data_IF_306573018365
#
_entry.id   IF_306573018365
#
_cell.length_a   1.000
_cell.length_b   1.000
_cell.length_c   1.000
_cell.angle_alpha   90.00
_cell.angle_beta   90.00
_cell.angle_gamma   90.00
#
_symmetry.space_group_name_H-M   'P 1'
#
loop_
_entity.id
_entity.type
_entity.pdbx_description
1 polymer ?
#
# COMPACT_ATOMS: atom_id res chain seq x y z
N UNK A 1 74.41 -20.43 -7.42
CA UNK A 1 73.87 -19.45 -8.84
C UNK A 1 73.08 -19.79 -9.90
N UNK A 2 71.34 -19.91 -9.62
CA UNK A 2 70.21 -19.39 -10.20
C UNK A 2 69.77 -20.71 -10.28
N UNK A 3 68.71 -21.06 -10.75
CA UNK A 3 67.21 -20.58 -10.43
C UNK A 3 66.28 -21.79 -10.23
N UNK A 4 65.13 -21.16 -9.31
CA UNK A 4 63.82 -21.72 -9.09
C UNK A 4 63.35 -21.41 -10.73
N UNK A 5 62.24 -22.35 -10.98
CA UNK A 5 61.16 -22.93 -11.63
C UNK A 5 60.10 -23.87 -10.94
N UNK A 6 58.83 -23.79 -10.75
CA UNK A 6 58.04 -24.72 -10.17
C UNK A 6 57.56 -25.06 -11.43
N UNK A 7 56.49 -26.66 -11.23
CA UNK A 7 55.68 -27.20 -12.13
C UNK A 7 54.35 -26.79 -12.11
N UNK A 8 53.81 -26.00 -13.16
CA UNK A 8 52.41 -25.94 -13.84
C UNK A 8 51.28 -27.05 -12.55
N UNK A 9 50.28 -26.54 -11.88
CA UNK A 9 49.10 -27.32 -11.53
C UNK A 9 48.28 -26.11 -12.09
N UNK A 10 47.48 -27.75 -12.76
CA UNK A 10 46.22 -27.28 -13.84
C UNK A 10 45.36 -27.83 -12.62
N UNK A 11 44.54 -26.93 -12.16
CA UNK A 11 42.91 -27.16 -11.41
C UNK A 11 41.87 -26.60 -12.08
N UNK A 12 41.30 -27.02 -12.82
CA UNK A 12 39.66 -26.86 -12.51
C UNK A 12 38.94 -25.35 -12.51
N UNK A 13 39.11 -24.49 -13.54
CA UNK A 13 37.67 -23.49 -13.41
C UNK A 13 36.49 -24.13 -13.22
N UNK A 14 35.98 -24.05 -12.17
CA UNK A 14 34.65 -24.04 -11.59
C UNK A 14 34.13 -22.57 -11.55
N UNK A 15 33.28 -22.51 -13.03
CA UNK A 15 32.85 -21.12 -12.89
C UNK A 15 31.33 -20.90 -12.20
N UNK A 16 31.26 -20.32 -10.53
CA UNK A 16 30.00 -20.73 -9.39
C UNK A 16 29.36 -19.21 -10.47
N UNK A 17 28.77 -19.57 -11.73
CA UNK A 17 27.70 -18.90 -12.37
C UNK A 17 26.16 -19.16 -10.85
N UNK A 18 26.76 -18.40 -9.99
CA UNK A 18 25.56 -18.11 -9.11
C UNK A 18 25.91 -16.71 -8.12
N UNK A 19 26.12 -15.82 -8.55
CA UNK A 19 26.40 -14.74 -7.97
C UNK A 19 25.63 -13.38 -8.74
N UNK A 20 24.52 -13.03 -7.97
CA UNK A 20 23.79 -11.50 -7.65
C UNK A 20 23.68 -10.58 -9.07
N UNK A 21 23.21 -11.32 -10.02
CA UNK A 21 22.49 -10.19 -10.69
C UNK A 21 21.09 -9.72 -9.75
N UNK A 22 21.38 -9.29 -8.88
CA UNK A 22 20.19 -8.29 -7.77
C UNK A 22 20.28 -7.08 -8.73
N UNK A 23 19.51 -7.25 -9.55
CA UNK A 23 18.93 -6.33 -10.65
C UNK A 23 18.39 -5.19 -9.47
N UNK A 24 19.02 -4.00 -9.12
CA UNK A 24 17.77 -2.65 -8.81
C UNK A 24 16.94 -2.94 -9.90
N UNK A 25 15.87 -3.26 -10.15
CA UNK A 25 15.25 -2.82 -11.21
C UNK A 25 14.56 -1.63 -10.57
N UNK A 26 14.27 -0.87 -11.48
CA UNK A 26 13.45 0.77 -11.15
C UNK A 26 12.57 0.20 -10.64
N UNK A 27 12.03 0.63 -9.03
CA UNK A 27 10.99 0.90 -8.86
C UNK A 27 10.25 1.77 -9.12
N UNK A 28 9.35 1.66 -10.65
CA UNK A 28 8.16 2.10 -11.03
C UNK A 28 7.70 3.71 -9.93
N UNK A 29 8.09 4.63 -9.95
CA UNK A 29 7.56 5.49 -8.76
C UNK A 29 6.01 5.76 -9.26
N UNK A 30 5.59 5.79 -8.20
CA UNK A 30 4.01 6.05 -8.42
C UNK A 30 4.11 7.85 -8.12
N UNK A 31 3.31 8.37 -9.20
CA UNK A 31 3.02 10.00 -9.41
C UNK A 31 3.55 10.70 -8.16
N UNK A 32 4.14 11.77 -7.56
CA UNK A 32 4.27 12.88 -6.73
C UNK A 32 2.37 13.09 -6.92
N UNK A 33 1.61 12.59 -5.87
CA UNK A 33 -0.09 13.38 -5.41
C UNK A 33 -0.44 14.72 -6.11
N UNK A 34 0.43 15.25 -6.21
CA UNK A 34 0.54 16.86 -6.66
C UNK A 34 -0.08 17.00 -8.42
N UNK A 35 0.76 16.35 -9.51
CA UNK A 35 0.15 16.25 -11.01
C UNK A 35 -0.87 16.21 -11.00
N UNK A 36 -1.30 14.51 -10.69
CA UNK A 36 -2.93 14.36 -10.82
C UNK A 36 -3.55 15.26 -10.24
N UNK A 37 -3.74 15.98 -9.03
CA UNK A 37 -4.82 16.79 -8.84
C UNK A 37 -4.64 18.25 -8.89
N UNK A 38 -3.51 18.35 -9.08
CA UNK A 38 -3.38 20.01 -9.39
C UNK A 38 -3.65 21.01 -10.23
N UNK A 39 -3.97 20.67 -11.61
CA UNK A 39 -4.36 21.02 -12.53
C UNK A 39 -5.87 21.35 -13.38
N UNK A 40 -6.47 21.98 -13.30
CA UNK A 40 -7.95 22.10 -13.13
C UNK A 40 -8.64 22.88 -14.63
N UNK A 41 -8.34 22.17 -15.65
CA UNK A 41 -8.00 22.73 -17.10
C UNK A 41 -9.17 22.19 -18.29
N UNK A 42 -9.63 20.65 -17.81
CA UNK A 42 -9.69 20.04 -19.26
C UNK A 42 -10.74 19.11 -18.49
N UNK A 43 -12.05 19.42 -18.16
CA UNK A 43 -13.16 18.38 -18.71
C UNK A 43 -13.47 17.31 -17.69
N UNK A 44 -12.69 17.10 -16.40
CA UNK A 44 -13.32 16.24 -15.32
C UNK A 44 -14.53 17.34 -15.22
N UNK A 45 -15.36 16.47 -13.86
CA UNK A 45 -16.02 17.00 -12.78
C UNK A 45 -15.11 16.89 -11.44
N UNK A 46 -15.05 18.31 -10.60
CA UNK A 46 -15.17 18.68 -9.65
C UNK A 46 -16.19 18.22 -8.61
N UNK A 47 -15.44 17.06 -7.51
CA UNK A 47 -16.35 17.08 -6.24
C UNK A 47 -16.32 17.89 -5.32
N UNK A 48 -17.07 18.83 -4.98
CA UNK A 48 -17.18 19.97 -3.89
C UNK A 48 -16.43 18.75 -2.75
N UNK A 49 -16.38 17.58 -2.45
CA UNK A 49 -16.05 16.69 -1.74
C UNK A 49 -14.58 16.79 -1.30
N UNK A 50 -13.63 17.53 -0.61
CA UNK A 50 -12.04 17.11 -0.01
C UNK A 50 -11.41 16.14 -0.06
N UNK A 51 -10.17 15.53 -0.76
CA UNK A 51 -10.06 14.63 0.08
C UNK A 51 -9.00 14.55 1.37
N UNK A 52 -8.19 13.36 1.46
CA UNK A 52 -7.80 13.68 3.25
C UNK A 52 -7.03 14.59 3.20
N UNK A 53 -6.70 15.23 2.21
CA UNK A 53 -5.69 16.94 2.37
C UNK A 53 -6.69 18.04 2.34
N UNK A 54 -7.71 17.92 1.95
CA UNK A 54 -8.60 18.93 1.51
C UNK A 54 -8.57 20.04 0.56
N UNK A 55 -8.14 19.27 -0.28
CA UNK A 55 -8.06 19.83 -1.94
C UNK A 55 -9.57 19.01 -2.30
N UNK A 56 -9.87 19.30 -3.12
CA UNK A 56 -11.22 19.40 -4.33
C UNK A 56 -10.60 17.94 -5.17
N UNK A 57 -11.18 16.74 -4.89
CA UNK A 57 -10.83 15.32 -6.09
C UNK A 57 -12.10 15.56 -7.33
N UNK A 58 -10.91 15.31 -8.57
CA UNK A 58 -11.85 15.17 -9.71
C UNK A 58 -12.19 14.12 -9.69
N UNK A 59 -13.65 13.63 -10.10
CA UNK A 59 -14.03 12.36 -10.61
C UNK A 59 -14.27 12.59 -12.34
N UNK A 60 -14.06 10.98 -12.73
CA UNK A 60 -13.61 10.82 -14.50
C UNK A 60 -15.26 11.42 -14.63
N UNK A 61 -15.51 11.31 -15.63
CA UNK A 61 -16.82 12.22 -16.20
C UNK A 61 -17.85 10.81 -16.37
N UNK A 62 -17.54 9.82 -16.32
CA UNK A 62 -18.32 8.25 -16.09
C UNK A 62 -18.85 8.35 -15.19
N UNK A 63 -19.22 9.48 -13.87
CA UNK A 63 -19.73 9.23 -12.77
C UNK A 63 -18.96 8.43 -11.87
N UNK A 64 -19.37 8.36 -10.26
CA UNK A 64 -19.10 7.50 -9.23
C UNK A 64 -19.74 6.22 -9.65
N UNK A 65 -18.80 5.33 -10.14
CA UNK A 65 -19.84 3.78 -9.62
C UNK A 65 -19.39 3.63 -8.21
N UNK A 66 -20.52 3.42 -7.65
CA UNK A 66 -20.55 3.30 -6.35
C UNK A 66 -19.74 2.32 -5.99
N UNK A 67 -19.06 2.23 -4.95
CA UNK A 67 -18.28 0.26 -4.45
C UNK A 67 -18.99 -0.54 -5.24
N UNK A 68 -19.12 -1.89 -5.79
CA UNK A 68 -19.32 -2.16 -6.10
C UNK A 68 -19.23 -3.81 -5.27
N UNK A 69 -18.35 -3.40 -4.80
CA UNK A 69 -17.81 -4.89 -3.78
C UNK A 69 -18.24 -5.22 -2.34
N UNK A 70 -19.19 -5.63 -2.11
CA UNK A 70 -19.28 -6.33 -1.04
C UNK A 70 -18.94 -6.36 0.22
N UNK A 71 -18.99 -5.84 1.32
CA UNK A 71 -18.26 -6.26 2.56
C UNK A 71 -18.32 -7.71 2.92
N UNK A 72 -16.80 -8.64 2.82
CA UNK A 72 -16.91 -10.17 2.96
C UNK A 72 -15.39 -9.92 3.08
N UNK A 73 -15.03 -11.28 4.00
CA UNK A 73 -13.79 -11.63 4.26
C UNK A 73 -12.85 -12.07 2.91
N UNK A 74 -11.76 -11.18 3.22
CA UNK A 74 -10.45 -12.01 1.86
C UNK A 74 -9.96 -13.00 3.18
N UNK A 75 -9.93 -14.00 2.49
CA UNK A 75 -9.09 -15.01 2.82
C UNK A 75 -8.17 -14.65 2.82
N UNK A 76 -7.59 -14.08 1.80
CA UNK A 76 -5.92 -14.13 1.84
C UNK A 76 -4.76 -12.91 2.33
N UNK A 77 -5.79 -11.93 2.75
CA UNK A 77 -6.02 -11.08 3.78
C UNK A 77 -6.44 -11.62 5.21
N UNK A 78 -6.86 -12.44 5.24
CA UNK A 78 -7.28 -12.99 6.77
C UNK A 78 -5.82 -13.93 6.86
N UNK A 79 -5.79 -14.96 6.11
CA UNK A 79 -4.23 -16.08 5.93
C UNK A 79 -3.40 -15.20 6.59
N UNK A 80 -2.54 -13.82 6.02
CA UNK A 80 -1.51 -13.23 6.00
C UNK A 80 -2.24 -12.53 7.45
N UNK A 81 -2.75 -12.08 8.24
CA UNK A 81 -3.13 -11.61 9.50
C UNK A 81 -3.11 -12.45 10.52
N UNK A 82 -3.57 -13.53 10.00
CA UNK A 82 -3.25 -14.70 11.22
C UNK A 82 -2.23 -15.14 11.29
N UNK A 83 -1.31 -15.44 10.33
CA UNK A 83 -0.01 -16.01 10.73
C UNK A 83 1.20 -15.66 11.15
N UNK A 84 1.27 -16.22 12.32
CA UNK A 84 2.76 -15.45 12.76
C UNK A 84 4.13 -14.71 12.03
N UNK A 85 4.40 -15.71 10.83
CA UNK A 85 5.36 -15.20 9.77
C UNK A 85 5.48 -13.60 9.75
N UNK A 86 4.13 -13.65 9.20
CA UNK A 86 3.80 -12.07 9.08
C UNK A 86 3.73 -10.58 9.95
N UNK A 87 3.80 -11.05 11.18
CA UNK A 87 4.05 -10.24 12.83
C UNK A 87 3.68 -8.78 12.16
N UNK A 88 3.92 -7.89 12.84
CA UNK A 88 3.33 -6.72 12.38
C UNK A 88 2.61 -6.16 11.23
N UNK A 89 3.32 -6.99 9.97
CA UNK A 89 3.11 -6.31 8.67
C UNK A 89 0.91 -6.92 8.33
N UNK A 90 0.90 -8.08 8.78
CA UNK A 90 -0.21 -8.76 9.20
C UNK A 90 -1.35 -8.23 10.66
N UNK A 91 -0.88 -7.61 10.82
CA UNK A 91 -1.80 -6.88 11.99
C UNK A 91 -1.84 -5.63 10.93
N UNK A 92 -1.33 -4.96 10.42
CA UNK A 92 -1.80 -3.62 10.20
C UNK A 92 -2.80 -4.16 8.73
N UNK A 93 -2.29 -5.27 7.90
CA UNK A 93 -3.30 -5.35 7.25
C UNK A 93 -4.94 -5.47 7.86
N UNK A 94 -4.87 -6.40 8.89
CA UNK A 94 -5.85 -6.86 9.58
C UNK A 94 -6.55 -5.66 9.87
N UNK A 95 -5.80 -4.10 10.41
CA UNK A 95 -6.23 -3.02 11.08
C UNK A 95 -6.76 -1.74 9.71
N UNK A 96 -6.36 -1.75 8.47
CA UNK A 96 -6.39 -0.87 7.41
C UNK A 96 -7.71 -1.76 6.73
N UNK A 97 -7.52 -2.99 6.88
CA UNK A 97 -8.93 -3.53 5.57
C UNK A 97 -10.11 -3.65 7.50
N UNK A 98 -10.49 -3.27 8.06
CA UNK A 98 -11.27 -3.56 9.30
C UNK A 98 -11.74 -5.09 9.37
N UNK A 99 -10.34 -5.84 9.50
CA UNK A 99 -10.44 -7.08 10.17
C UNK A 99 -10.86 -8.23 8.72
N UNK A 100 -9.73 -7.58 7.72
CA UNK A 100 -9.68 -8.13 6.21
C UNK A 100 -11.45 -8.61 5.54
N UNK A 101 -11.99 -7.65 6.08
CA UNK A 101 -13.61 -7.12 5.58
C UNK A 101 -13.80 -6.14 4.63
N UNK A 102 -13.42 -5.08 4.70
CA UNK A 102 -13.99 -3.77 3.60
C UNK A 102 -12.69 -3.84 2.77
N UNK A 103 -11.89 -4.27 2.66
CA UNK A 103 -10.61 -3.97 1.57
C UNK A 103 -10.48 -5.23 0.92
N UNK A 104 -10.06 -5.88 -0.27
CA UNK A 104 -10.23 -6.73 -1.08
C UNK A 104 -9.36 -6.90 -1.55
N UNK A 105 -7.82 -7.69 -1.85
CA UNK A 105 -7.16 -7.99 -3.09
C UNK A 105 -7.44 -8.47 -4.61
N UNK A 106 -8.82 -8.77 -4.25
CA UNK A 106 -9.47 -9.22 -5.97
C UNK A 106 -10.62 -7.74 -5.64
N UNK A 107 -10.66 -6.76 -4.58
CA UNK A 107 -11.80 -5.50 -4.88
C UNK A 107 -11.38 -4.88 -5.96
N UNK A 108 -12.80 -4.32 -6.59
CA UNK A 108 -12.72 -2.76 -7.31
C UNK A 108 -13.84 -2.32 -7.12
N UNK A 109 -13.70 -0.97 -6.94
CA UNK A 109 -14.61 -0.35 -6.25
C UNK A 109 -14.83 1.17 -7.10
N UNK A 110 -14.36 1.19 -7.86
CA UNK A 110 -14.43 2.51 -8.72
C UNK A 110 -15.01 4.04 -8.42
N UNK A 111 -14.14 4.40 -7.49
CA UNK A 111 -14.45 5.65 -6.65
C UNK A 111 -13.25 6.16 -7.07
N UNK A 112 -13.34 8.15 -7.46
CA UNK A 112 -12.56 8.39 -7.71
C UNK A 112 -11.93 8.40 -8.68
N UNK A 113 -11.80 7.94 -9.80
CA UNK A 113 -11.48 7.53 -11.43
C UNK A 113 -10.69 6.10 -11.86
N UNK A 114 -10.36 5.29 -10.06
CA UNK A 114 -10.00 3.97 -10.05
C UNK A 114 -9.97 3.53 -8.64
N UNK A 115 -10.40 2.83 -7.91
CA UNK A 115 -10.24 2.43 -6.48
C UNK A 115 -9.70 1.02 -6.55
N UNK A 116 -8.85 0.21 -6.71
CA UNK A 116 -9.02 -1.18 -6.48
C UNK A 116 -7.93 -2.20 -5.22
N UNK A 117 -8.09 -3.39 -5.31
CA UNK A 117 -7.53 -3.72 -4.18
C UNK A 117 -7.33 -3.35 -2.47
N UNK A 118 -6.22 -4.42 -2.23
CA UNK A 118 -6.20 -4.82 -0.85
C UNK A 118 -6.16 -3.02 0.65
N UNK A 119 -4.99 -2.78 -0.41
CA UNK A 119 -5.10 -1.21 0.13
C UNK A 119 -6.22 0.00 -0.26
N UNK A 120 -6.90 0.32 -0.96
CA UNK A 120 -7.82 1.03 -2.28
C UNK A 120 -6.83 1.84 -2.40
N UNK A 121 -6.49 1.02 -3.19
CA UNK A 121 -4.97 1.57 -4.41
C UNK A 121 -5.98 2.72 -5.77
N UNK A 122 -5.31 3.85 -5.70
CA UNK A 122 -6.27 4.79 -6.70
C UNK A 122 -5.15 4.39 -7.78
N UNK A 123 -5.76 5.38 -8.93
CA UNK A 123 -4.55 5.33 -10.02
C UNK A 123 -3.66 6.18 -9.76
N UNK A 124 -3.30 6.50 -8.39
CA UNK A 124 -2.15 7.40 -9.25
C UNK A 124 -1.10 5.95 -8.47
N UNK A 125 -1.47 4.97 -8.38
CA UNK A 125 -0.49 3.09 -7.91
C UNK A 125 -0.50 2.66 -8.80
N UNK A 126 -1.30 2.92 -9.79
CA UNK A 126 -1.31 1.72 -11.08
C UNK A 126 0.38 1.48 -11.80
N UNK A 127 0.97 2.67 -12.16
CA UNK A 127 2.08 2.51 -12.60
C UNK A 127 3.07 1.58 -11.32
N UNK A 128 2.89 1.87 -9.89
CA UNK A 128 3.48 0.72 -9.33
C UNK A 128 3.36 -0.55 -9.14
N UNK A 129 2.04 -0.92 -8.91
CA UNK A 129 0.91 -2.48 -9.15
C UNK A 129 1.28 -2.94 -10.22
N UNK A 130 0.86 -2.62 -11.40
CA UNK A 130 0.78 -2.82 -12.57
C UNK A 130 2.60 -3.14 -13.50
N UNK A 131 3.51 -2.34 -12.81
CA UNK A 131 4.92 -2.82 -13.21
C UNK A 131 5.07 -3.78 -12.13
N UNK A 132 4.80 -4.01 -11.11
CA UNK A 132 5.05 -5.21 -10.00
C UNK A 132 4.58 -6.50 -10.48
N UNK A 133 3.57 -6.07 -11.35
CA UNK A 133 2.41 -7.29 -11.97
C UNK A 133 3.33 -7.84 -13.03
N UNK A 134 3.75 -6.57 -13.87
CA UNK A 134 4.77 -7.05 -14.97
C UNK A 134 5.78 -8.07 -14.23
N UNK A 135 6.89 -7.75 -13.45
CA UNK A 135 7.73 -7.79 -13.17
C UNK A 135 7.76 -9.39 -12.67
N UNK A 136 6.40 -9.50 -11.98
CA UNK A 136 6.44 -11.23 -11.77
C UNK A 136 5.88 -12.12 -12.15
N UNK A 137 5.53 -11.85 -13.33
CA UNK A 137 4.87 -12.46 -14.48
C UNK A 137 4.87 -11.90 -15.53
N UNK A 138 5.68 -11.23 -16.73
CA UNK A 138 5.37 -10.91 -18.02
C UNK A 138 4.71 -11.22 -18.83
N UNK A 139 4.58 -12.64 -18.96
CA UNK A 139 4.13 -12.97 -19.70
C UNK A 139 2.35 -12.92 -19.81
N UNK A 140 1.96 -13.23 -18.22
CA UNK A 140 0.45 -13.31 -17.81
C UNK A 140 0.37 -11.74 -18.02
N UNK A 141 1.46 -10.64 -17.79
CA UNK A 141 0.92 -9.14 -17.91
C UNK A 141 0.59 -8.58 -18.97
N UNK A 142 1.10 -9.38 -20.08
CA UNK A 142 0.91 -8.96 -21.57
C UNK A 142 0.03 -9.85 -22.00
N UNK A 143 -0.81 -11.05 -21.72
CA UNK A 143 -2.01 -11.50 -21.80
C UNK A 143 -3.05 -10.81 -21.57
N UNK A 144 -3.06 -10.02 -20.31
CA UNK A 144 -4.44 -9.03 -19.26
C UNK A 144 -4.08 -7.88 -20.02
N UNK A 145 -3.10 -7.43 -20.10
CA UNK A 145 -3.06 -5.81 -20.22
C UNK A 145 -2.50 -5.42 -21.49
N UNK A 146 -1.53 -6.48 -22.39
CA UNK A 146 -0.97 -5.67 -23.48
C UNK A 146 -1.71 -5.56 -24.60
N UNK A 147 -2.94 -5.79 -24.75
CA UNK A 147 -3.81 -5.19 -25.81
C UNK A 147 -4.35 -3.96 -26.00
N UNK A 148 -4.24 -3.49 -24.62
CA UNK A 148 -4.62 -1.79 -24.67
C UNK A 148 -3.92 -0.77 -24.87
N UNK A 149 -2.38 -1.17 -25.51
CA UNK A 149 -1.25 -0.75 -25.99
C UNK A 149 -1.21 0.82 -24.75
N UNK A 150 -1.07 0.34 -23.60
CA UNK A 150 -0.94 1.76 -22.21
C UNK A 150 0.96 2.03 -22.70
N UNK A 151 0.91 3.65 -22.44
CA UNK A 151 2.13 3.99 -23.04
C UNK A 151 2.98 3.30 -21.74
N UNK A 152 4.57 3.13 -22.04
CA UNK A 152 5.46 2.64 -21.13
C UNK A 152 6.67 3.60 -21.21
N UNK A 153 7.13 4.10 -19.95
CA UNK A 153 8.50 5.00 -19.88
C UNK A 153 9.00 4.23 -18.88
N UNK A 154 10.27 3.74 -19.51
CA UNK A 154 11.58 3.12 -18.51
C UNK A 154 10.87 1.93 -17.75
N UNK A 155 10.15 1.39 -18.65
CA UNK A 155 9.96 -0.67 -18.41
C UNK A 155 8.51 -0.24 -17.18
N UNK A 156 8.77 0.69 -17.12
CA UNK A 156 6.22 1.25 -15.82
C UNK A 156 5.54 1.88 -17.09
N UNK A 157 4.21 2.00 -16.73
CA UNK A 157 3.35 2.44 -17.34
C UNK A 157 3.44 4.35 -17.15
N UNK A 158 3.56 5.04 -18.10
CA UNK A 158 3.78 6.31 -18.09
C UNK A 158 2.44 6.92 -17.13
N UNK A 159 3.03 7.65 -15.78
CA UNK A 159 2.24 7.80 -15.03
C UNK A 159 1.53 8.87 -15.50
N UNK A 160 1.88 10.09 -15.79
CA UNK A 160 1.53 10.99 -17.06
C UNK A 160 0.46 10.85 -17.64
N UNK A 161 0.50 9.64 -18.46
CA UNK A 161 -0.54 9.68 -19.33
C UNK A 161 -1.80 8.95 -18.21
N UNK A 162 -1.43 8.17 -17.29
CA UNK A 162 -2.40 7.54 -16.36
C UNK A 162 -3.20 8.91 -15.84
N UNK A 163 -2.15 9.80 -15.42
CA UNK A 163 -3.36 11.24 -15.26
C UNK A 163 -4.37 11.62 -16.31
N UNK A 164 -4.03 11.29 -16.71
CA UNK A 164 -4.34 12.83 -18.52
C UNK A 164 -5.69 11.67 -18.64
N UNK A 165 -5.39 10.20 -18.77
CA UNK A 165 -6.45 9.42 -18.95
C UNK A 165 -7.47 9.09 -17.99
N UNK A 166 -7.05 9.39 -16.90
CA UNK A 166 -8.05 9.35 -15.83
C UNK A 166 -8.90 10.70 -15.27
N UNK A 167 -8.41 11.72 -15.94
CA UNK A 167 -9.17 12.80 -16.22
C UNK A 167 -9.95 13.21 -17.27
N UNK A 168 -9.64 12.36 -18.16
CA UNK A 168 -10.31 12.32 -20.03
C UNK A 168 -11.80 10.88 -19.71
N UNK A 169 -11.23 10.45 -18.53
CA UNK A 169 -12.32 9.37 -18.04
C UNK A 169 -12.13 7.80 -18.83
N UNK A 170 -10.69 7.58 -19.68
CA UNK A 170 -10.30 6.87 -20.39
C UNK A 170 -9.65 5.51 -19.68
N UNK A 171 -9.74 6.01 -18.75
CA UNK A 171 -8.90 4.65 -17.65
C UNK A 171 -10.55 3.79 -17.03
N UNK A 172 -11.13 4.36 -16.31
CA UNK A 172 -12.90 4.53 -15.55
C UNK A 172 -13.79 4.23 -16.38
N UNK A 173 -13.90 4.71 -17.80
CA UNK A 173 -14.84 4.49 -18.61
C UNK A 173 -14.68 3.42 -19.82
N UNK A 174 -13.25 3.26 -20.13
CA UNK A 174 -13.05 2.04 -20.78
C UNK A 174 -13.27 1.06 -20.27
N UNK A 175 -14.21 -0.06 -21.46
CA UNK A 175 -14.97 -1.02 -21.01
C UNK A 175 -13.56 -2.28 -20.98
N UNK A 176 -12.49 -2.18 -22.16
CA UNK A 176 -11.55 -2.85 -22.04
C UNK A 176 -10.59 -3.01 -21.09
N UNK A 177 -10.44 -1.91 -20.89
CA UNK A 177 -9.61 -1.28 -19.39
C UNK A 177 -10.13 -2.14 -17.90
N UNK A 178 -11.27 -1.56 -17.61
CA UNK A 178 -12.51 -2.12 -17.06
C UNK A 178 -11.96 -3.94 -16.30
N UNK A 179 -12.10 -4.51 -18.30
CA UNK A 179 -12.40 -5.79 -18.28
C UNK A 179 -10.96 -6.30 -17.55
N UNK A 180 -10.13 -5.84 -18.53
CA UNK A 180 -8.69 -6.33 -18.10
C UNK A 180 -8.30 -6.15 -16.70
N UNK A 181 -8.21 -5.07 -16.10
CA UNK A 181 -8.40 -5.03 -14.67
C UNK A 181 -9.07 -5.82 -13.43
N UNK A 182 -10.06 -6.46 -13.70
CA UNK A 182 -11.23 -7.37 -13.03
C UNK A 182 -10.35 -8.59 -13.18
N UNK A 183 -9.83 -8.82 -14.70
CA UNK A 183 -9.61 -10.09 -14.81
C UNK A 183 -7.97 -10.44 -13.76
N UNK A 184 -7.20 -9.06 -14.07
CA UNK A 184 -6.15 -8.92 -13.16
C UNK A 184 -6.11 -9.43 -11.41
N UNK A 185 -7.13 -8.54 -11.17
CA UNK A 185 -7.57 -8.47 -10.03
C UNK A 185 -7.77 -9.94 -9.27
N UNK A 186 -8.30 -10.82 -10.32
CA UNK A 186 -8.76 -12.34 -10.11
C UNK A 186 -7.43 -13.42 -10.43
N UNK A 187 -6.44 -12.61 -10.89
CA UNK A 187 -5.16 -13.46 -10.54
C UNK A 187 -4.16 -13.53 -9.59
N UNK A 188 -3.82 -14.70 -9.35
CA UNK A 188 -2.86 -14.61 -8.12
C UNK A 188 -1.37 -13.57 -8.50
N UNK A 189 -0.79 -13.73 -9.47
CA UNK A 189 0.98 -13.24 -9.71
C UNK A 189 0.22 -11.42 -8.82
N UNK A 190 -0.98 -10.66 -9.96
CA UNK A 190 -1.50 -9.25 -9.44
C UNK A 190 -1.39 -9.56 -8.03
N UNK A 191 -2.42 -10.47 -7.08
CA UNK A 191 -2.66 -10.01 -5.98
C UNK A 191 -1.35 -10.10 -4.95
N UNK A 192 -0.32 -11.06 -5.44
CA UNK A 192 1.04 -11.05 -4.89
C UNK A 192 1.96 -9.79 -5.69
N UNK A 193 1.53 -9.37 -6.63
CA UNK A 193 2.19 -7.79 -7.26
C UNK A 193 1.54 -6.41 -6.01
N UNK A 194 0.20 -7.14 -5.54
CA UNK A 194 -0.45 -6.29 -4.53
C UNK A 194 0.04 -6.07 -3.69
N UNK A 195 0.71 -7.40 -2.79
CA UNK A 195 1.23 -7.85 -1.79
C UNK A 195 2.93 -7.08 -1.67
N UNK A 196 3.27 -7.09 -2.09
CA UNK A 196 4.86 -6.42 -3.03
C UNK A 196 4.67 -4.57 -2.67
N UNK A 197 3.49 -4.19 -3.22
CA UNK A 197 3.19 -2.89 -3.05
C UNK A 197 2.84 -2.26 -1.77
N UNK A 198 2.08 -3.30 -0.80
CA UNK A 198 1.03 -3.00 -0.02
C UNK A 198 2.69 -3.19 1.50
N UNK A 199 3.52 -4.08 1.23
CA UNK A 199 4.87 -4.19 1.95
C UNK A 199 5.70 -3.09 1.98
N UNK A 200 6.20 -2.72 0.50
CA UNK A 200 6.65 -1.35 0.54
C UNK A 200 5.89 0.18 1.26
N UNK A 201 4.50 0.03 1.16
CA UNK A 201 4.20 1.31 1.75
C UNK A 201 3.91 1.13 2.85
N UNK A 202 3.92 -0.46 3.65
CA UNK A 202 4.22 0.15 5.23
C UNK A 202 5.62 -0.29 5.56
N UNK A 203 6.74 -0.64 5.14
CA UNK A 203 7.80 0.02 4.92
C UNK A 203 8.70 1.36 4.85
N UNK A 204 8.03 1.86 3.99
CA UNK A 204 7.89 3.66 4.14
C UNK A 204 7.41 4.16 5.36
N UNK A 205 5.97 3.47 5.70
CA UNK A 205 5.42 4.21 6.68
C UNK A 205 6.06 3.85 8.02
N UNK A 206 6.92 3.25 8.11
CA UNK A 206 7.70 2.53 9.43
C UNK A 206 8.64 3.59 9.68
N UNK A 207 9.60 3.94 7.95
CA UNK A 207 10.09 5.12 8.54
C UNK A 207 9.92 6.24 8.62
N UNK A 208 8.36 6.55 8.18
CA UNK A 208 8.08 8.13 8.24
C UNK A 208 7.96 8.46 9.83
N UNK A 209 7.33 7.42 10.51
CA UNK A 209 6.93 7.38 11.66
C UNK A 209 8.05 7.16 13.09
N UNK A 210 9.19 6.36 12.34
CA UNK A 210 9.83 5.98 13.28
C UNK A 210 10.26 7.40 14.25
N UNK A 211 10.50 8.51 14.13
CA UNK A 211 10.50 9.59 15.16
C UNK A 211 9.77 9.75 16.05
N UNK A 212 8.45 8.70 16.23
CA UNK A 212 7.60 8.76 17.00
C UNK A 212 8.28 7.75 18.15
N UNK A 213 9.17 7.28 17.97
CA UNK A 213 9.89 6.94 18.71
C UNK A 213 9.18 5.23 19.44
N UNK A 214 7.73 4.58 18.78
CA UNK A 214 7.26 4.04 19.34
C UNK A 214 7.90 2.30 19.13
N UNK A 215 7.89 1.56 20.16
CA UNK A 215 8.48 0.30 20.20
C UNK A 215 7.65 -0.87 19.67
N UNK A 216 6.87 -1.02 20.19
CA UNK A 216 5.56 -1.69 20.09
C UNK A 216 4.76 -2.17 18.56
N UNK A 217 4.39 -3.60 18.05
CA UNK A 217 3.38 -3.64 17.08
C UNK A 217 2.09 -2.74 17.26
N UNK A 218 1.83 -2.72 18.39
CA UNK A 218 0.53 -1.85 18.62
C UNK A 218 0.51 -0.37 18.02
N UNK A 219 1.72 0.30 18.79
CA UNK A 219 2.34 1.66 18.35
C UNK A 219 2.64 1.89 17.03
N UNK A 220 3.50 0.91 16.59
CA UNK A 220 3.67 1.06 14.99
C UNK A 220 2.46 1.15 13.99
N UNK A 221 1.43 -0.23 14.04
CA UNK A 221 0.98 -0.29 13.65
C UNK A 221 -0.97 0.46 13.63
N UNK A 222 -0.64 1.08 15.10
CA UNK A 222 -1.92 2.50 14.92
C UNK A 222 -1.29 3.05 14.44
N UNK A 223 -0.38 3.51 14.33
CA UNK A 223 0.35 4.97 13.71
C UNK A 223 0.47 4.61 12.01
N UNK A 224 0.53 3.60 11.75
CA UNK A 224 0.64 3.44 10.01
C UNK A 224 -0.48 3.33 9.25
N UNK A 225 -1.68 2.78 10.26
CA UNK A 225 -3.34 2.49 9.80
C UNK A 225 -3.74 4.30 9.88
N UNK A 226 -3.42 4.50 10.54
CA UNK A 226 -4.40 6.08 11.26
C UNK A 226 -3.60 7.01 10.02
N UNK A 227 -2.01 6.95 10.31
CA UNK A 227 -1.15 7.99 9.21
C UNK A 227 -1.63 8.00 7.83
N UNK A 228 -2.62 7.25 7.49
CA UNK A 228 -2.97 7.10 5.25
C UNK A 228 -3.34 8.12 5.35
N UNK A 229 -4.29 8.79 5.99
CA UNK A 229 -4.98 9.89 5.40
C UNK A 229 -5.61 10.97 6.52
N UNK A 230 -4.38 11.17 7.11
CA UNK A 230 -4.66 12.42 8.17
C UNK A 230 -5.19 13.68 7.41
N UNK A 231 -5.87 14.64 7.88
CA UNK A 231 -5.89 16.29 7.42
C UNK A 231 -4.47 16.96 7.60
N UNK A 232 -4.34 17.52 6.84
CA UNK A 232 -3.24 18.49 7.14
C UNK A 232 -3.31 19.84 7.63
N UNK A 233 -3.57 19.31 8.77
CA UNK A 233 -4.04 20.67 9.93
C UNK A 233 -3.29 20.21 11.19
N UNK A 234 -2.41 21.23 12.24
CA UNK A 234 -1.91 21.10 12.84
C UNK A 234 -2.26 20.02 14.39
N UNK A 235 -3.37 20.27 14.46
CA UNK A 235 -4.14 19.00 15.32
C UNK A 235 -4.48 17.79 15.26
N UNK A 236 -3.66 17.08 13.90
CA UNK A 236 -3.60 15.89 13.09
C UNK A 236 -2.66 15.55 12.77
N UNK A 237 -1.41 16.05 13.46
CA UNK A 237 -0.23 15.14 13.17
C UNK A 237 0.55 14.42 14.65
N UNK A 238 1.11 13.61 14.09
CA UNK A 238 0.96 12.02 15.42
C UNK A 238 2.13 12.77 15.97
N UNK A 239 3.23 13.83 15.92
CA UNK A 239 4.24 14.29 16.67
C UNK A 239 3.45 14.84 18.14
N UNK A 240 2.55 15.87 17.59
CA UNK A 240 1.47 16.26 18.44
C UNK A 240 0.85 16.23 19.31
N UNK A 241 0.37 14.71 18.84
CA UNK A 241 -0.30 14.28 19.55
C UNK A 241 0.13 13.22 20.80
N UNK A 242 1.53 12.40 20.54
CA UNK A 242 2.59 12.05 21.18
C UNK A 242 3.09 13.04 22.47
N UNK A 243 3.10 14.04 21.82
CA UNK A 243 3.60 14.95 22.94
C UNK A 243 2.82 15.58 24.01
N UNK A 244 1.27 15.34 24.18
CA UNK A 244 -0.07 15.57 24.73
C UNK A 244 -0.15 14.34 25.58
N UNK A 245 0.05 12.94 24.86
CA UNK A 245 -0.02 11.69 25.66
C UNK A 245 0.66 11.41 26.41
N UNK A 246 2.25 12.19 26.15
CA UNK A 246 3.63 11.87 27.23
C UNK A 246 2.97 12.31 28.61
N UNK A 247 2.08 11.66 29.33
CA UNK A 247 1.78 12.54 30.91
C UNK A 247 2.34 11.06 32.04
N UNK A 248 2.91 11.40 33.01
CA UNK A 248 3.75 10.83 33.90
C UNK A 248 3.51 9.13 34.06
N UNK A 249 4.53 7.92 34.31
CA UNK A 249 3.93 6.76 34.64
C UNK A 249 3.01 6.17 33.51
N UNK A 250 3.20 6.40 32.28
CA UNK A 250 1.88 5.37 32.01
C UNK A 250 2.78 5.07 30.33
N UNK A 251 2.73 2.98 30.38
CA UNK A 251 3.25 2.84 29.20
C UNK A 251 2.89 2.90 27.53
N UNK A 252 3.73 2.68 27.22
CA UNK A 252 3.42 2.99 25.39
C UNK A 252 2.45 2.55 25.05
N UNK A 253 1.45 2.14 25.31
CA UNK A 253 -0.09 1.04 25.23
C UNK A 253 -1.01 2.70 25.30
N UNK A 254 -0.96 3.55 26.68
CA UNK A 254 -1.69 4.07 26.94
C UNK A 254 -1.12 5.36 26.43
N UNK A 255 -0.05 5.48 25.97
CA UNK A 255 0.45 6.82 25.25
C UNK A 255 -1.08 6.54 23.31
N UNK A 256 -0.37 5.46 22.98
CA UNK A 256 -1.04 4.98 21.71
C UNK A 256 -3.11 4.80 21.80
N UNK A 257 -3.10 4.91 23.12
CA UNK A 257 -4.79 4.60 23.17
C UNK A 257 -5.30 6.27 23.90
N UNK A 258 -4.29 7.23 23.67
CA UNK A 258 -4.39 8.63 24.04
C UNK A 258 -4.14 9.01 22.45
N UNK A 259 -3.03 8.88 21.92
CA UNK A 259 -3.35 8.92 20.70
C UNK A 259 -4.30 9.07 19.44
N UNK A 260 -4.49 7.67 19.62
CA UNK A 260 -5.81 7.39 18.63
C UNK A 260 -7.31 7.54 19.12
N UNK A 261 -7.46 8.12 20.70
CA UNK A 261 -8.59 9.21 20.86
C UNK A 261 -8.21 10.43 20.18
N UNK A 262 -7.62 11.27 20.27
CA UNK A 262 -7.02 12.51 19.87
C UNK A 262 -7.48 12.17 18.33
N UNK A 263 -6.87 11.53 17.77
CA UNK A 263 -7.05 11.20 16.66
C UNK A 263 -8.77 10.73 16.04
N UNK A 264 -9.32 10.67 16.34
CA UNK A 264 -10.70 10.11 16.46
C UNK A 264 -11.72 11.42 16.80
N UNK A 265 -11.14 12.18 17.87
CA UNK A 265 -11.94 13.61 18.67
C UNK A 265 -11.83 14.63 17.74
N UNK A 266 -10.90 14.45 17.41
CA UNK A 266 -10.39 15.96 16.09
C UNK A 266 -11.00 15.61 14.51
N UNK A 267 -11.43 13.83 14.69
CA UNK A 267 -11.50 14.23 12.91
C UNK A 267 -11.16 13.69 11.98
N UNK A 268 -9.57 13.36 12.41
CA UNK A 268 -8.25 13.59 11.45
C UNK A 268 -8.18 12.69 10.40
N UNK A 269 -9.53 11.69 10.32
CA UNK A 269 -9.54 11.15 9.15
C UNK A 269 -10.33 12.03 8.13
N UNK A 270 -8.96 12.36 6.97
CA UNK A 270 -9.62 13.20 5.98
C UNK A 270 -10.75 13.66 5.16
N UNK A 271 -11.19 11.90 4.47
CA UNK A 271 -11.93 11.85 3.80
C UNK A 271 -13.66 10.89 4.46
N UNK A 272 -13.45 10.89 5.42
CA UNK A 272 -14.26 9.86 6.64
C UNK A 272 -14.74 10.79 7.52
N UNK A 273 -16.39 9.97 8.09
CA UNK A 273 -16.93 10.68 9.31
C UNK A 273 -15.82 10.22 10.79
N UNK A 274 -16.42 10.72 11.43
CA UNK A 274 -15.90 10.79 12.97
C UNK A 274 -16.55 9.65 13.25
N UNK A 275 -17.38 8.77 12.91
CA UNK A 275 -18.24 7.56 12.77
C UNK A 275 -16.92 5.96 12.34
N UNK A 276 -16.80 6.71 11.14
CA UNK A 276 -15.49 5.92 10.50
C UNK A 276 -14.31 5.74 11.39
N UNK A 277 -13.30 7.10 11.34
CA UNK A 277 -12.43 7.03 12.35
C UNK A 277 -12.21 6.08 13.74
N UNK A 278 -13.76 6.43 14.30
CA UNK A 278 -14.15 5.92 15.79
C UNK A 278 -14.23 4.08 15.44
N UNK A 279 -14.48 3.65 14.33
CA UNK A 279 -14.71 2.21 13.98
C UNK A 279 -13.06 2.20 13.83
N UNK A 280 -12.23 2.83 12.62
CA UNK A 280 -10.56 2.53 12.53
C UNK A 280 -10.11 2.06 14.06
N UNK A 281 -10.16 2.75 14.89
CA UNK A 281 -9.69 2.78 16.20
C UNK A 281 -10.19 1.51 16.88
N UNK A 282 -11.15 1.16 16.59
CA UNK A 282 -11.61 0.34 17.55
C UNK A 282 -11.05 -1.47 16.99
N UNK A 283 -11.23 -1.07 15.85
CA UNK A 283 -10.30 -2.37 14.93
C UNK A 283 -8.98 -2.52 15.16
N UNK A 284 -8.55 -1.57 15.39
CA UNK A 284 -6.84 -0.86 16.11
C UNK A 284 -6.79 -1.86 17.46
N UNK A 285 -7.59 -1.56 17.72
CA UNK A 285 -7.71 -1.98 19.61
C UNK A 285 -8.09 -3.17 19.81
N UNK A 286 -8.94 -3.94 19.04
CA UNK A 286 -9.40 -5.18 19.49
C UNK A 286 -8.33 -6.36 18.72
N UNK A 287 -7.85 -5.89 17.33
CA UNK A 287 -6.92 -6.84 17.36
C UNK A 287 -5.70 -6.98 17.83
N UNK A 288 -5.20 -5.63 18.69
CA UNK A 288 -3.91 -5.67 19.94
C UNK A 288 -4.56 -5.73 21.00
N UNK A 289 -5.61 -6.37 21.37
CA UNK A 289 -6.28 -6.32 22.87
C UNK A 289 -5.13 -7.37 23.60
N UNK A 290 -4.65 -8.41 23.13
CA UNK A 290 -3.88 -9.45 24.09
C UNK A 290 -2.20 -8.95 23.61
N UNK A 291 -1.78 -8.14 22.69
CA UNK A 291 -0.47 -7.90 22.25
C UNK A 291 0.12 -6.78 22.32
N UNK A 292 -0.45 -5.73 23.44
CA UNK A 292 0.00 -4.17 23.16
C UNK A 292 1.37 -4.09 23.76
N UNK A 293 2.12 -4.80 24.28
CA UNK A 293 3.84 -4.66 24.55
C UNK A 293 3.99 -5.74 23.98
N UNK A 294 4.06 -5.99 22.40
CA UNK A 294 4.49 -7.32 21.71
C UNK A 294 5.50 -6.19 21.19
N UNK A 295 7.42 -6.29 20.88
CA UNK A 295 7.99 -5.57 20.46
C UNK A 295 8.09 -5.51 18.75
N UNK A 296 8.31 -5.09 18.25
CA UNK A 296 7.97 -4.63 16.67
C UNK A 296 9.53 -5.50 16.23
N UNK A 297 9.04 -6.86 15.33
CA UNK A 297 10.11 -7.69 15.08
C UNK A 297 10.43 -7.05 13.16
N UNK A 298 11.60 -7.43 13.09
CA UNK A 298 11.43 -7.20 11.59
C UNK A 298 10.46 -8.35 10.77
N UNK A 299 10.55 -7.64 9.86
CA UNK A 299 9.62 -8.17 8.58
C UNK A 299 10.36 -9.13 7.28
N UNK A 300 10.07 -10.37 7.52
CA UNK A 300 10.90 -11.12 6.36
C UNK A 300 9.65 -10.83 5.17
N UNK A 301 9.85 -10.73 3.81
CA UNK A 301 9.43 -11.19 3.02
C UNK A 301 8.92 -12.39 2.69
N UNK A 302 9.87 -13.44 2.46
CA UNK A 302 9.63 -15.20 2.54
C UNK A 302 8.76 -14.80 3.08
N UNK A 303 8.35 -15.01 4.87
CA UNK A 303 7.85 -15.55 6.05
C UNK A 303 6.37 -15.12 5.05
N UNK A 304 6.24 -13.29 4.74
CA UNK A 304 5.18 -13.01 4.39
C UNK A 304 4.03 -14.19 3.30
N UNK A 305 5.13 -14.42 2.17
CA UNK A 305 4.61 -15.21 1.31
C UNK A 305 4.41 -16.77 1.35
N UNK A 306 5.61 -17.12 2.43
CA UNK A 306 4.66 -18.66 3.47
C UNK A 306 3.38 -18.39 3.98
N UNK A 307 3.48 -17.52 4.54
CA UNK A 307 1.92 -17.17 5.10
C UNK A 307 0.94 -17.32 4.25
N UNK A 308 1.05 -16.36 2.74
CA UNK A 308 0.32 -16.05 1.83
C UNK A 308 -0.31 -17.39 0.87
N UNK A 309 0.70 -18.48 1.17
CA UNK A 309 0.16 -19.73 0.33
C UNK A 309 -0.31 -20.64 0.78
N UNK A 310 -0.87 -20.62 2.56
CA UNK A 310 -1.53 -21.83 3.10
C UNK A 310 -2.38 -21.34 2.67
#
# INVERSE_FOLDING_TARGET
>A
MRMLFRPSTIAWLVTMLSGQNLALAQSCPGLSMVECRATGENGGKLLNRLNSKGKPVWLSPCGMKVNTSPERLDKLCEQIATCPGSGAFGGFLSAVTEHCRRKQFDGYFGLDGITFGILDWTQDNLPSVLGAYQKRNRERFNEVFGKLGMPMKNGCIDARWVCNANRQGTLTCDQEFNAALRKGLQDPDFKKAELDVALRTYRTRLKKYAPLGLKSEYGNVAMFTVGNNLRPVSQCEPTAWKAACIGKDRGEPAVVDCMLKIYADNGCRGTGTREEANARVKAIQERYKDRRDVPLASISTDAIYECASK
#
